data_IF_769342878204
#
_entry.id   IF_769342878204
#
_cell.length_a   1.000
_cell.length_b   1.000
_cell.length_c   1.000
_cell.angle_alpha   90.00
_cell.angle_beta   90.00
_cell.angle_gamma   90.00
#
_symmetry.space_group_name_H-M   'P 1'
#
loop_
_entity.id
_entity.type
_entity.pdbx_description
1 polymer ?
#
# COMPACT_ATOMS: atom_id res chain seq x y z
N UNK A 1 -9.46 -0.68 -21.69
CA UNK A 1 -10.55 0.45 -22.27
C UNK A 1 -9.67 1.49 -23.36
N UNK A 2 -10.24 1.96 -24.29
CA UNK A 2 -9.84 2.73 -25.19
C UNK A 2 -9.86 4.22 -24.64
N UNK A 3 -10.59 4.74 -23.52
CA UNK A 3 -10.83 5.68 -22.49
C UNK A 3 -9.36 6.16 -21.44
N UNK A 4 -8.40 5.24 -21.44
CA UNK A 4 -7.44 5.10 -20.77
C UNK A 4 -6.67 6.87 -21.32
N UNK A 5 -6.36 7.68 -20.44
CA UNK A 5 -5.62 8.62 -20.84
C UNK A 5 -4.62 9.16 -20.98
N UNK A 6 -3.48 9.51 -22.49
CA UNK A 6 -2.59 9.46 -23.15
C UNK A 6 -1.11 9.48 -21.90
N UNK A 7 -1.82 9.86 -20.94
CA UNK A 7 -0.91 10.42 -19.52
C UNK A 7 -0.51 8.98 -18.86
N UNK A 8 -1.43 7.93 -18.84
CA UNK A 8 -1.37 6.99 -18.93
C UNK A 8 -0.42 5.66 -19.36
N UNK A 9 -0.49 6.06 -20.26
CA UNK A 9 0.53 5.28 -21.39
C UNK A 9 1.92 5.21 -21.29
N UNK A 10 2.17 6.64 -20.71
CA UNK A 10 3.80 7.09 -20.66
C UNK A 10 3.99 6.81 -19.35
N UNK A 11 3.51 6.14 -18.21
CA UNK A 11 3.83 6.16 -16.66
C UNK A 11 5.30 5.80 -16.01
N UNK A 12 5.62 4.77 -17.53
CA UNK A 12 7.19 4.28 -17.14
C UNK A 12 8.06 4.11 -18.85
N UNK A 13 9.49 4.75 -18.21
CA UNK A 13 10.68 4.64 -19.56
C UNK A 13 10.48 3.41 -19.60
N UNK A 14 10.02 2.16 -19.48
CA UNK A 14 10.67 0.84 -19.64
C UNK A 14 9.01 0.59 -20.82
N UNK A 15 10.11 -0.53 -21.86
CA UNK A 15 8.81 -1.08 -22.66
C UNK A 15 7.38 -1.57 -21.78
N UNK A 16 6.38 -1.20 -22.30
CA UNK A 16 4.96 -1.39 -21.70
C UNK A 16 4.56 -1.51 -20.40
N UNK A 17 5.53 -0.48 -19.25
CA UNK A 17 5.13 0.00 -18.40
C UNK A 17 5.54 -1.54 -17.70
N UNK A 18 6.30 -2.56 -17.99
CA UNK A 18 6.03 -3.74 -16.80
C UNK A 18 7.92 -3.45 -16.64
N UNK A 19 7.41 -4.20 -14.74
CA UNK A 19 9.11 -4.54 -14.21
C UNK A 19 9.05 -5.92 -13.26
N UNK A 20 9.98 -7.05 -14.16
CA UNK A 20 9.90 -7.95 -13.29
C UNK A 20 8.27 -8.45 -13.60
N UNK A 21 7.77 -8.61 -14.42
CA UNK A 21 6.68 -9.34 -14.82
C UNK A 21 5.02 -8.11 -14.37
N UNK A 22 5.55 -6.97 -13.48
CA UNK A 22 4.41 -5.92 -13.01
C UNK A 22 4.08 -5.42 -13.55
N UNK A 23 2.51 -5.11 -14.06
CA UNK A 23 2.39 -3.67 -14.81
C UNK A 23 2.13 -2.64 -14.25
N UNK A 24 2.53 -1.43 -14.28
CA UNK A 24 2.50 -0.10 -13.35
C UNK A 24 1.28 0.15 -13.99
N UNK A 25 0.46 0.10 -14.58
CA UNK A 25 -0.68 1.01 -15.22
C UNK A 25 -1.84 0.22 -14.61
N UNK A 26 -1.67 -1.20 -14.15
CA UNK A 26 -2.77 -2.10 -13.54
C UNK A 26 -2.23 -1.61 -11.75
N UNK A 27 -1.73 -1.67 -11.54
CA UNK A 27 -1.18 -1.37 -9.65
C UNK A 27 -1.54 0.28 -9.68
N UNK A 28 -1.20 0.92 -10.12
CA UNK A 28 -1.63 2.48 -10.41
C UNK A 28 -3.26 2.24 -10.74
N UNK A 29 -3.67 2.04 -11.44
CA UNK A 29 -5.22 1.73 -11.59
C UNK A 29 -6.04 0.97 -10.60
N UNK A 30 -5.34 -0.03 -10.02
CA UNK A 30 -6.27 -0.75 -8.86
C UNK A 30 -6.39 -0.15 -7.66
N UNK A 31 -5.22 0.81 -7.26
CA UNK A 31 -5.02 1.52 -5.96
C UNK A 31 -5.76 2.89 -6.41
N UNK A 32 -6.41 3.59 -7.57
CA UNK A 32 -7.47 4.30 -7.54
C UNK A 32 -8.60 3.97 -7.61
N UNK A 33 -8.53 2.52 -7.98
CA UNK A 33 -10.32 2.22 -7.64
C UNK A 33 -10.61 1.85 -6.49
N UNK A 34 -9.78 1.47 -5.44
CA UNK A 34 -9.71 0.98 -3.95
C UNK A 34 -9.87 2.32 -3.17
N UNK A 35 -9.06 3.16 -3.85
CA UNK A 35 -9.17 4.72 -3.21
C UNK A 35 -10.72 5.28 -3.55
N UNK A 36 -10.99 5.29 -4.93
CA UNK A 36 -12.11 5.93 -5.23
C UNK A 36 -13.28 5.43 -4.61
N UNK A 37 -13.31 3.51 -4.62
CA UNK A 37 -14.44 3.36 -3.37
C UNK A 37 -14.58 3.42 -1.98
N UNK A 38 -13.41 3.88 -1.47
CA UNK A 38 -13.55 4.17 0.16
C UNK A 38 -13.12 5.55 0.75
N UNK A 39 -13.19 6.30 -0.25
CA UNK A 39 -13.19 7.99 -0.56
C UNK A 39 -14.28 8.58 -1.75
N UNK A 40 -13.66 9.00 -2.32
CA UNK A 40 -14.19 9.56 -3.69
C UNK A 40 -13.25 9.38 -5.32
N UNK A 41 -13.51 10.19 -5.78
CA UNK A 41 -12.76 10.27 -7.09
C UNK A 41 -11.91 11.46 -7.24
N UNK A 42 -11.53 12.63 -6.05
CA UNK A 42 -10.73 13.54 -6.07
C UNK A 42 -9.35 13.38 -5.35
N UNK A 43 -9.60 12.19 -4.68
CA UNK A 43 -8.40 11.63 -3.56
C UNK A 43 -7.49 10.65 -4.80
N UNK A 44 -7.57 10.67 -6.04
CA UNK A 44 -6.99 9.90 -6.95
C UNK A 44 -5.60 9.80 -7.03
N UNK A 45 -4.07 8.82 -7.06
CA UNK A 45 -2.96 8.67 -7.04
C UNK A 45 -2.49 9.43 -8.51
N UNK A 46 -1.98 10.53 -8.89
CA UNK A 46 -1.29 10.92 -9.70
C UNK A 46 -0.42 9.66 -10.51
N UNK A 47 -0.55 9.74 -11.82
CA UNK A 47 0.43 8.91 -12.50
C UNK A 47 1.99 9.25 -12.72
N UNK A 48 2.02 10.79 -12.52
CA UNK A 48 3.30 11.63 -12.25
C UNK A 48 4.12 10.56 -11.44
N UNK A 49 3.72 10.21 -10.14
CA UNK A 49 4.49 9.18 -9.72
C UNK A 49 5.38 8.65 -10.67
N UNK A 50 5.30 7.86 -11.09
CA UNK A 50 5.43 6.81 -11.78
C UNK A 50 6.46 7.01 -12.72
N UNK A 51 6.11 8.38 -13.41
CA UNK A 51 6.86 8.57 -14.79
C UNK A 51 8.35 8.58 -14.54
N UNK A 52 9.15 8.42 -14.02
CA UNK A 52 10.73 8.35 -13.78
C UNK A 52 11.02 6.61 -13.01
N UNK A 53 10.18 5.87 -13.19
CA UNK A 53 10.23 4.42 -12.82
C UNK A 53 11.00 3.86 -13.77
N UNK A 54 11.78 3.06 -13.68
CA UNK A 54 12.62 2.60 -14.57
C UNK A 54 13.28 1.40 -13.64
N UNK A 55 13.11 1.02 -12.60
CA UNK A 55 13.62 -0.36 -12.01
C UNK A 55 12.78 -0.41 -10.71
N UNK A 56 12.99 -1.40 -10.18
CA UNK A 56 11.82 -2.04 -9.03
C UNK A 56 12.23 -1.04 -7.77
N UNK A 57 13.77 -0.66 -7.59
CA UNK A 57 14.58 -0.43 -6.33
C UNK A 57 13.33 1.52 -6.43
N UNK A 58 13.37 1.74 -8.03
CA UNK A 58 12.57 3.38 -7.84
C UNK A 58 11.17 3.10 -7.74
N UNK A 59 10.87 2.06 -7.75
CA UNK A 59 9.09 1.35 -7.58
C UNK A 59 9.37 1.09 -5.76
N UNK A 60 10.02 0.91 -5.37
CA UNK A 60 10.18 0.84 -4.05
C UNK A 60 10.31 2.51 -3.09
N UNK A 61 11.14 3.16 -3.81
CA UNK A 61 11.08 4.26 -3.35
C UNK A 61 9.49 5.26 -3.74
N UNK A 62 8.84 5.14 -4.68
CA UNK A 62 8.28 5.78 -4.81
C UNK A 62 6.66 5.50 -3.83
N UNK A 63 6.78 4.10 -3.77
CA UNK A 63 5.90 3.17 -2.54
C UNK A 63 6.14 3.45 -1.28
N UNK A 64 7.19 3.78 -0.89
CA UNK A 64 7.79 4.22 0.56
C UNK A 64 7.17 6.11 1.03
N UNK A 65 7.80 6.31 -0.03
CA UNK A 65 7.93 7.87 0.06
C UNK A 65 7.06 8.92 -0.84
N UNK A 66 6.26 8.07 -1.32
CA UNK A 66 4.90 9.20 -1.96
C UNK A 66 3.34 8.35 -1.74
N UNK A 67 3.35 7.03 -2.34
CA UNK A 67 2.39 6.27 -2.44
C UNK A 67 2.33 5.79 -0.53
N UNK A 68 2.43 5.74 0.32
CA UNK A 68 2.43 5.29 1.47
C UNK A 68 2.18 6.19 2.23
N UNK A 69 2.82 7.40 2.31
CA UNK A 69 2.05 8.39 2.97
C UNK A 69 0.84 9.68 2.28
N UNK A 70 0.96 9.04 1.07
CA UNK A 70 -0.46 9.46 0.66
C UNK A 70 -1.58 9.01 1.01
N UNK A 71 -1.55 8.14 1.01
CA UNK A 71 -2.76 6.88 1.67
C UNK A 71 -2.59 7.09 3.11
N UNK A 72 -1.73 7.13 4.09
CA UNK A 72 -1.77 7.68 5.58
C UNK A 72 -2.13 9.01 5.69
N UNK A 73 -2.20 10.12 4.49
CA UNK A 73 -3.24 11.28 4.89
C UNK A 73 -4.56 11.35 4.70
N UNK A 74 -4.82 10.50 3.23
CA UNK A 74 -6.20 10.11 3.15
C UNK A 74 -7.14 9.40 3.63
N UNK A 75 -6.35 8.39 4.58
CA UNK A 75 -7.18 8.00 5.68
C UNK A 75 -6.87 7.70 7.07
N UNK A 76 -6.20 9.15 7.04
CA UNK A 76 -5.41 9.52 8.73
C UNK A 76 -5.15 8.44 9.72
N UNK A 77 -4.37 7.82 8.74
CA UNK A 77 -3.30 6.87 9.51
C UNK A 77 -4.29 5.30 9.80
N UNK A 78 -5.40 5.09 9.42
CA UNK A 78 -6.40 4.02 9.71
C UNK A 78 -5.91 3.16 8.60
N UNK A 79 -4.86 1.83 9.36
CA UNK A 79 -4.19 0.96 8.41
C UNK A 79 -4.59 -0.08 7.82
N UNK A 80 -6.51 -0.38 8.44
CA UNK A 80 -7.04 -1.41 7.85
C UNK A 80 -7.65 -1.08 6.27
N UNK A 81 -7.70 0.56 6.18
CA UNK A 81 -7.93 0.67 5.20
C UNK A 81 -7.36 1.27 4.19
N UNK A 82 -5.84 1.52 4.90
CA UNK A 82 -4.66 1.34 3.70
C UNK A 82 -4.78 -0.30 3.30
N UNK A 83 -4.51 -0.96 4.46
CA UNK A 83 -4.34 -2.55 3.74
C UNK A 83 -5.60 -2.71 2.95
N UNK A 84 -6.43 -2.35 3.19
CA UNK A 84 -7.97 -2.67 1.84
C UNK A 84 -7.11 -2.14 0.35
N UNK A 85 -6.51 -1.44 0.97
CA UNK A 85 -5.69 -0.29 -0.73
C UNK A 85 -4.32 -1.39 -1.42
N UNK A 86 -4.06 -1.34 -0.43
CA UNK A 86 -2.14 -2.18 -1.03
C UNK A 86 -2.13 -3.43 -0.53
N UNK A 87 -2.76 -4.32 0.52
CA UNK A 87 -2.82 -5.54 0.77
C UNK A 87 -1.97 -5.31 1.79
N UNK A 88 -1.63 -6.73 2.45
CA UNK A 88 -1.28 -7.60 3.62
C UNK A 88 0.38 -7.44 3.10
N UNK A 89 0.80 -7.50 2.19
CA UNK A 89 2.14 -7.38 1.63
C UNK A 89 3.21 -6.70 2.47
N UNK A 90 2.51 -5.56 2.37
CA UNK A 90 3.37 -4.16 3.09
C UNK A 90 3.43 -3.84 4.56
N UNK A 91 2.63 -5.05 5.44
CA UNK A 91 2.95 -4.82 7.02
C UNK A 91 3.72 -6.11 7.04
N UNK A 92 4.04 -6.08 9.08
CA UNK A 92 4.27 -6.69 9.54
C UNK A 92 2.84 -6.77 10.64
N UNK A 93 2.54 -7.79 11.01
CA UNK A 93 1.90 -8.11 12.21
C UNK A 93 2.80 -8.50 13.55
N UNK A 94 2.41 -7.75 14.58
CA UNK A 94 3.22 -8.28 15.63
C UNK A 94 1.78 -8.69 16.47
N UNK A 95 2.57 -10.08 16.46
CA UNK A 95 1.30 -10.45 17.86
C UNK A 95 2.11 -10.15 19.25
N UNK A 96 1.61 -9.13 19.84
CA UNK A 96 2.40 -8.64 21.32
C UNK A 96 0.96 -9.18 22.31
N UNK A 97 1.50 -10.35 22.79
CA UNK A 97 0.40 -10.61 23.76
C UNK A 97 0.80 -9.70 25.43
N UNK A 98 -0.02 -9.17 25.91
CA UNK A 98 0.33 -8.06 27.40
C UNK A 98 -0.54 -8.67 27.85
N UNK A 99 0.41 -8.68 29.53
CA UNK A 99 -0.59 -9.00 30.65
C UNK A 99 -1.65 -8.19 30.82
N UNK A 100 -2.61 -8.65 32.03
CA UNK A 100 -3.85 -7.68 31.82
C UNK A 100 -3.72 -6.72 33.07
N UNK A 101 -2.93 -6.23 33.21
CA UNK A 101 -1.95 -4.91 34.31
C UNK A 101 -1.40 -3.94 33.26
N UNK A 102 -1.51 -4.81 32.04
CA UNK A 102 -0.63 -3.81 31.30
C UNK A 102 -0.66 -2.09 31.38
N UNK A 103 -2.91 -1.89 31.10
CA UNK A 103 -2.99 -1.17 30.95
C UNK A 103 -3.09 -0.17 32.57
N UNK A 104 -3.29 0.99 32.81
CA UNK A 104 -3.44 1.59 33.57
C UNK A 104 -4.89 1.57 34.59
N UNK A 105 -4.95 1.39 35.52
CA UNK A 105 -6.44 1.01 35.85
C UNK A 105 -7.06 1.49 35.87
N UNK A 106 -8.28 1.35 34.84
CA UNK A 106 -9.57 1.98 34.79
C UNK A 106 -10.62 1.23 34.39
N UNK A 107 -12.14 1.42 34.57
CA UNK A 107 -13.21 0.56 34.45
C UNK A 107 -13.55 0.81 33.22
N UNK A 108 -13.21 -0.35 32.67
CA UNK A 108 -13.52 -0.53 31.04
C UNK A 108 -13.15 -1.75 30.56
N UNK A 109 -13.72 -2.38 29.51
CA UNK A 109 -13.46 -4.09 29.12
C UNK A 109 -12.40 -3.85 28.49
N UNK A 110 -11.36 -4.13 28.82
CA UNK A 110 -9.80 -4.72 27.99
C UNK A 110 -9.65 -5.24 27.37
N UNK A 111 -10.56 -6.95 27.60
CA UNK A 111 -10.13 -7.95 26.79
C UNK A 111 -10.15 -8.23 25.35
N UNK A 112 -10.84 -7.25 24.54
CA UNK A 112 -10.51 -6.97 23.15
C UNK A 112 -9.14 -6.21 23.19
N UNK A 113 -9.12 -5.56 23.63
CA UNK A 113 -7.92 -4.86 23.50
C UNK A 113 -6.69 -5.34 23.87
N UNK A 114 -6.43 -6.58 24.68
CA UNK A 114 -5.12 -7.16 24.78
C UNK A 114 -4.88 -7.89 23.73
N UNK A 115 -6.37 -8.57 23.23
CA UNK A 115 -6.20 -9.51 22.12
C UNK A 115 -5.76 -8.78 21.06
N UNK A 116 -5.60 -7.44 20.48
CA UNK A 116 -6.07 -6.59 19.48
C UNK A 116 -4.30 -6.82 18.49
N UNK A 117 -4.62 -7.21 17.43
CA UNK A 117 -3.38 -7.50 16.44
C UNK A 117 -3.05 -5.88 16.48
N UNK A 118 -1.43 -5.70 16.37
CA UNK A 118 -1.24 -4.66 15.63
C UNK A 118 -0.35 -4.50 14.52
N UNK A 119 -0.84 -4.11 13.65
CA UNK A 119 -0.09 -4.12 12.16
C UNK A 119 1.38 -2.59 12.01
N UNK A 120 2.33 -2.81 11.67
CA UNK A 120 3.18 -1.88 11.43
C UNK A 120 3.27 -1.91 9.73
N UNK A 121 3.79 -0.76 8.93
CA UNK A 121 4.00 -0.58 7.61
C UNK A 121 5.69 -1.13 7.76
N UNK A 122 5.89 -2.00 6.89
CA UNK A 122 7.28 -2.09 6.48
C UNK A 122 8.22 -0.82 5.96
N UNK A 123 9.69 -0.89 6.20
CA UNK A 123 9.86 -0.13 5.16
C UNK A 123 9.91 -0.54 4.21
N UNK A 124 9.43 -0.28 3.14
CA UNK A 124 9.40 -0.80 1.26
C UNK A 124 11.05 -0.41 0.56
N UNK A 125 11.42 0.97 1.13
CA UNK A 125 12.56 0.87 0.32
C UNK A 125 14.04 -0.13 0.72
N UNK A 126 14.01 -1.25 2.05
CA UNK A 126 14.43 -2.02 2.42
C UNK A 126 14.12 -3.38 2.19
N UNK A 127 13.12 -3.38 1.71
CA UNK A 127 12.33 -4.81 1.46
C UNK A 127 13.32 -5.31 -0.02
N UNK A 128 13.34 -6.82 0.39
CA UNK A 128 13.74 -7.51 -0.76
C UNK A 128 13.35 -7.36 -1.92
N UNK A 129 13.95 -7.74 -2.88
CA UNK A 129 13.08 -7.52 -4.58
C UNK A 129 12.14 -8.80 -4.49
N UNK A 130 12.08 -9.97 -4.12
CA UNK A 130 11.66 -10.93 -3.73
C UNK A 130 10.16 -11.02 -2.77
N UNK A 131 10.34 -10.00 -1.47
CA UNK A 131 9.20 -9.90 -0.91
C UNK A 131 8.55 -8.72 -1.53
N UNK A 132 8.94 -7.43 -2.43
CA UNK A 132 8.64 -6.76 -2.96
C UNK A 132 7.67 -7.08 -3.86
N UNK A 133 7.88 -7.91 -4.84
CA UNK A 133 7.42 -8.21 -5.93
C UNK A 133 6.37 -8.83 -5.24
N UNK A 134 6.42 -10.05 -4.36
CA UNK A 134 5.11 -10.78 -3.64
C UNK A 134 3.99 -9.82 -3.06
N UNK A 135 4.29 -8.66 -2.01
CA UNK A 135 3.64 -7.94 -1.54
C UNK A 135 2.75 -7.31 -3.12
N UNK A 136 3.20 -7.29 -4.11
CA UNK A 136 2.95 -6.23 -5.58
C UNK A 136 1.49 -6.98 -6.16
N UNK A 137 2.31 -8.42 -6.03
CA UNK A 137 1.45 -9.34 -6.46
C UNK A 137 -0.08 -9.57 -5.55
N UNK A 138 0.10 -9.44 -3.85
CA UNK A 138 -0.74 -9.88 -2.89
C UNK A 138 -1.79 -8.25 -3.64
N UNK A 139 -1.24 -7.03 -3.43
CA UNK A 139 -2.06 -5.85 -3.90
C UNK A 139 -2.67 -6.40 -5.18
N UNK A 140 -2.58 -6.77 -6.36
CA UNK A 140 -3.12 -7.17 -7.58
C UNK A 140 -3.89 -8.39 -7.41
N UNK A 141 -3.72 -9.15 -6.79
CA UNK A 141 -4.33 -10.33 -6.22
C UNK A 141 -4.40 -10.97 -7.11
N UNK A 142 -2.76 -11.30 -7.59
CA UNK A 142 -2.50 -12.63 -8.61
C UNK A 142 -1.65 -13.39 -7.55
N UNK A 143 -1.83 -13.76 -6.38
CA UNK A 143 -1.45 -15.07 -5.84
C UNK A 143 -2.38 -16.06 -5.65
#
# INVERSE_FOLDING_TARGET
SSNLPPLIKSISKLPNGIIKGIDLTEVLSTINLRVEKLLDKDHMIGHSYFLNVTSLNDLKKVFQNKIIPLLQEYFFGDFGKIGLVIGAGFFVQKEEEVEDDFFAAFEYEISSLIERKVYHLENVSEMKDEGFIKALNILLRKE
#
